data_IF_209518363169
#
_entry.id   IF_209518363169
#
_cell.length_a   1.000
_cell.length_b   1.000
_cell.length_c   1.000
_cell.angle_alpha   90.00
_cell.angle_beta   90.00
_cell.angle_gamma   90.00
#
_symmetry.space_group_name_H-M   'P 1'
#
loop_
_entity.id
_entity.type
_entity.pdbx_description
1 polymer ?
#
# COMPACT_ATOMS: atom_id res chain seq x y z
N UNK A 1 49.73 29.19 79.23
CA UNK A 1 49.76 29.59 78.27
C UNK A 1 48.89 28.79 77.45
N UNK A 2 47.43 29.66 77.05
CA UNK A 2 46.73 29.23 76.11
C UNK A 2 46.16 30.26 75.07
N UNK A 3 46.32 30.24 73.92
CA UNK A 3 46.29 31.10 72.63
C UNK A 3 45.08 30.78 72.05
N UNK A 4 44.05 31.40 72.51
CA UNK A 4 42.47 30.60 71.03
C UNK A 4 42.74 30.93 70.19
N UNK A 5 42.76 30.51 68.94
CA UNK A 5 42.56 31.21 67.58
C UNK A 5 41.12 31.41 67.33
N UNK A 6 40.80 32.74 66.82
CA UNK A 6 39.63 33.02 66.39
C UNK A 6 39.48 32.63 64.69
N UNK A 7 39.37 31.45 64.82
CA UNK A 7 38.43 31.43 63.04
C UNK A 7 37.66 31.75 62.53
N UNK A 8 37.67 32.66 61.60
CA UNK A 8 37.59 33.52 60.93
C UNK A 8 36.37 32.54 60.27
N UNK A 9 34.84 32.39 60.46
CA UNK A 9 33.93 31.38 59.40
C UNK A 9 33.50 32.91 58.80
N UNK A 10 33.98 32.70 57.10
CA UNK A 10 33.76 33.36 56.01
C UNK A 10 32.26 32.95 55.77
N UNK A 11 31.40 33.93 56.02
CA UNK A 11 30.01 33.29 55.79
C UNK A 11 29.69 34.01 54.32
N UNK A 12 29.58 33.01 53.43
CA UNK A 12 28.77 32.88 51.57
C UNK A 12 27.85 33.10 51.60
N UNK A 13 27.14 34.08 51.61
CA UNK A 13 26.00 34.90 51.76
C UNK A 13 25.86 34.63 50.21
N UNK A 14 25.02 34.02 50.24
CA UNK A 14 24.94 33.53 48.03
C UNK A 14 23.91 34.74 47.75
N UNK A 15 24.76 34.81 46.42
CA UNK A 15 24.23 36.50 45.75
C UNK A 15 23.02 36.31 45.14
N UNK A 16 22.03 36.85 45.85
CA UNK A 16 20.69 36.43 45.46
C UNK A 16 20.22 37.59 44.71
N UNK A 17 21.05 37.02 43.31
CA UNK A 17 20.58 38.48 42.14
C UNK A 17 19.12 38.28 42.03
N UNK A 18 18.20 38.68 42.17
CA UNK A 18 16.49 38.55 41.78
C UNK A 18 16.68 38.58 40.12
N UNK A 19 15.46 38.10 39.83
CA UNK A 19 15.16 38.08 38.18
C UNK A 19 15.02 39.88 37.75
N UNK A 20 15.56 40.14 37.05
CA UNK A 20 15.16 41.71 36.44
C UNK A 20 14.14 41.90 35.70
N UNK A 21 12.80 42.72 35.64
CA UNK A 21 11.55 43.33 35.02
C UNK A 21 11.79 42.80 33.24
N UNK A 22 13.33 43.07 33.08
CA UNK A 22 13.93 43.26 31.98
C UNK A 22 13.49 41.72 30.88
N UNK A 23 14.43 40.86 31.88
CA UNK A 23 14.95 39.45 31.84
C UNK A 23 13.36 38.79 31.72
N UNK A 24 12.59 38.86 32.63
CA UNK A 24 11.19 38.17 32.50
C UNK A 24 10.60 38.75 31.44
N UNK A 25 10.52 39.93 30.46
CA UNK A 25 9.86 40.32 29.36
C UNK A 25 10.25 39.65 28.45
N UNK A 26 11.84 39.76 28.28
CA UNK A 26 12.37 38.72 27.68
C UNK A 26 12.14 37.32 27.60
N UNK A 27 11.93 36.40 28.59
CA UNK A 27 11.63 35.39 28.42
C UNK A 27 10.16 35.02 28.19
N UNK A 28 9.28 35.77 28.46
CA UNK A 28 8.07 35.41 27.88
C UNK A 28 8.01 35.86 26.55
N UNK A 29 8.40 36.65 25.90
CA UNK A 29 8.75 37.22 24.41
C UNK A 29 8.80 35.92 23.61
N UNK A 30 10.29 35.60 24.33
CA UNK A 30 11.12 33.96 23.79
C UNK A 30 9.41 32.92 23.67
N UNK A 31 9.42 32.89 24.58
CA UNK A 31 8.09 32.00 25.26
C UNK A 31 7.22 31.73 24.25
N UNK A 32 6.75 32.89 24.12
CA UNK A 32 5.78 33.01 23.16
C UNK A 32 6.56 32.59 21.73
N UNK A 33 7.28 32.59 21.14
CA UNK A 33 7.56 32.34 19.69
C UNK A 33 7.20 30.68 19.50
N UNK A 34 8.50 30.27 20.92
CA UNK A 34 8.45 28.96 21.13
C UNK A 34 6.86 28.08 21.19
N UNK A 35 6.26 28.42 21.94
CA UNK A 35 4.14 28.61 21.45
C UNK A 35 3.82 28.50 20.24
N UNK A 36 3.64 29.36 19.79
CA UNK A 36 3.21 29.91 18.65
C UNK A 36 4.15 28.62 17.27
N UNK A 37 5.17 28.05 17.63
CA UNK A 37 5.86 27.15 16.66
C UNK A 37 5.27 26.03 17.23
N UNK A 38 5.14 25.33 18.36
CA UNK A 38 4.09 24.36 18.53
C UNK A 38 3.16 24.22 18.21
N UNK A 39 2.19 25.25 18.22
CA UNK A 39 1.41 25.13 17.95
C UNK A 39 0.39 24.93 16.42
N UNK A 40 1.54 25.51 15.76
CA UNK A 40 1.78 25.38 14.40
C UNK A 40 1.59 24.14 13.56
N UNK A 41 2.94 23.08 14.30
CA UNK A 41 3.31 22.15 13.63
C UNK A 41 1.86 20.72 14.59
N UNK A 42 1.48 21.26 15.43
CA UNK A 42 0.34 20.46 15.81
C UNK A 42 -0.45 20.66 14.86
N UNK A 43 -1.45 21.87 14.60
CA UNK A 43 -1.73 21.97 13.75
C UNK A 43 -1.81 21.67 12.24
N UNK A 44 -0.40 21.46 11.74
CA UNK A 44 -0.30 21.11 10.40
C UNK A 44 -0.33 19.46 10.99
N UNK A 45 0.19 18.89 11.63
CA UNK A 45 0.44 17.26 12.17
C UNK A 45 -1.35 16.77 12.11
N UNK A 46 -1.94 17.43 13.03
CA UNK A 46 -3.31 17.27 13.12
C UNK A 46 -4.17 17.06 11.54
N UNK A 47 -3.90 18.25 10.63
CA UNK A 47 -4.44 18.22 9.38
C UNK A 47 -4.13 17.42 8.50
N UNK A 48 -3.03 16.93 8.25
CA UNK A 48 -2.18 15.46 7.55
C UNK A 48 -2.87 14.18 8.04
N UNK A 49 -2.62 14.06 9.48
CA UNK A 49 -3.47 12.56 9.80
C UNK A 49 -4.82 12.85 9.45
N UNK A 50 -5.72 13.71 9.81
CA UNK A 50 -7.53 13.36 9.08
C UNK A 50 -7.02 13.70 7.71
N UNK A 51 -6.42 14.01 6.96
CA UNK A 51 -6.32 14.21 5.15
C UNK A 51 -6.32 12.80 4.74
N UNK A 52 -5.61 12.13 5.72
CA UNK A 52 -4.37 10.50 5.49
C UNK A 52 -5.90 9.58 6.02
N UNK A 53 -6.31 9.62 6.95
CA UNK A 53 -7.82 8.73 7.36
C UNK A 53 -8.63 9.08 6.20
N UNK A 54 -8.97 10.30 6.22
CA UNK A 54 -10.35 10.18 4.58
C UNK A 54 -9.84 9.58 3.99
N UNK A 55 -8.62 9.74 3.11
CA UNK A 55 -8.37 8.95 1.83
C UNK A 55 -8.55 7.80 2.08
N UNK A 56 -7.87 6.99 2.90
CA UNK A 56 -8.13 5.52 3.62
C UNK A 56 -9.22 5.01 3.72
N UNK A 57 -9.88 6.03 4.15
CA UNK A 57 -11.68 5.32 4.26
C UNK A 57 -12.46 5.42 3.18
N UNK A 58 -11.84 6.53 1.99
CA UNK A 58 -12.89 6.51 0.84
C UNK A 58 -12.15 5.11 -0.01
N UNK A 59 -10.86 5.08 0.37
CA UNK A 59 -10.35 3.77 -1.06
C UNK A 59 -10.93 2.54 -0.33
N UNK A 60 -10.92 2.57 0.92
CA UNK A 60 -11.30 1.21 1.33
C UNK A 60 -12.83 0.90 0.97
N UNK A 61 -13.87 1.86 1.35
CA UNK A 61 -15.33 1.68 1.21
C UNK A 61 -15.14 1.55 -0.31
N UNK A 62 -14.95 2.14 -1.54
CA UNK A 62 -14.89 1.96 -2.92
C UNK A 62 -13.87 0.64 -3.36
N UNK A 63 -13.34 -0.29 -2.66
CA UNK A 63 -12.50 -1.07 -2.69
C UNK A 63 -13.91 -2.47 -2.35
N UNK A 64 -14.15 -2.10 -1.26
CA UNK A 64 -15.11 -2.90 -0.72
C UNK A 64 -16.59 -3.11 -1.86
N UNK A 65 -16.93 -2.04 -1.99
CA UNK A 65 -17.47 -1.65 -3.10
C UNK A 65 -17.90 -2.57 -4.58
N UNK A 66 -16.36 -1.93 -4.62
CA UNK A 66 -15.98 -2.51 -6.02
C UNK A 66 -16.06 -4.21 -6.06
N UNK A 67 -15.50 -4.79 -4.94
CA UNK A 67 -15.86 -6.32 -4.60
C UNK A 67 -17.06 -7.06 -4.56
N UNK A 68 -17.23 -6.07 -3.81
CA UNK A 68 -18.81 -6.68 -3.79
C UNK A 68 -19.71 -6.80 -5.55
N UNK A 69 -19.41 -5.56 -6.10
CA UNK A 69 -20.09 -5.41 -7.34
C UNK A 69 -19.28 -6.27 -8.39
N UNK A 70 -18.58 -6.95 -8.31
CA UNK A 70 -17.55 -8.37 -9.24
C UNK A 70 -18.10 -9.51 -8.68
N UNK A 71 -18.26 -9.83 -7.15
CA UNK A 71 -18.36 -10.79 -6.66
C UNK A 71 -20.43 -11.44 -7.06
N UNK A 72 -21.07 -10.13 -7.18
CA UNK A 72 -22.70 -10.26 -7.43
C UNK A 72 -22.84 -10.09 -9.34
N UNK A 73 -21.87 -9.50 -10.10
CA UNK A 73 -22.17 -9.62 -11.20
C UNK A 73 -21.07 -10.33 -12.26
N UNK A 74 -20.07 -11.01 -11.21
CA UNK A 74 -19.78 -12.10 -12.30
C UNK A 74 -20.15 -13.45 -12.36
N UNK A 75 -21.34 -14.12 -11.48
CA UNK A 75 -22.27 -15.33 -10.94
C UNK A 75 -23.56 -14.81 -12.19
N UNK A 76 -23.70 -13.51 -12.30
CA UNK A 76 -25.14 -13.06 -13.11
C UNK A 76 -25.18 -13.90 -14.40
N UNK A 77 -26.74 -14.44 -14.51
CA UNK A 77 -26.99 -14.70 -15.83
C UNK A 77 -28.11 -13.87 -17.39
N UNK A 78 -28.57 -13.01 -16.38
CA UNK A 78 -29.13 -11.68 -16.66
C UNK A 78 -29.11 -10.44 -16.17
N UNK A 79 -28.35 -9.89 -17.48
CA UNK A 79 -27.50 -8.52 -17.35
C UNK A 79 -27.99 -7.29 -17.61
N UNK A 80 -28.89 -6.18 -17.19
CA UNK A 80 -29.28 -5.24 -18.06
C UNK A 80 -29.06 -3.45 -17.12
N UNK A 81 -28.46 -2.67 -18.23
CA UNK A 81 -28.51 -1.44 -17.43
C UNK A 81 -29.40 -0.35 -17.63
N UNK A 82 -30.60 -0.96 -18.41
CA UNK A 82 -31.47 0.06 -18.52
C UNK A 82 -32.44 -0.35 -17.48
N UNK A 83 -33.64 0.20 -17.13
CA UNK A 83 -34.53 -0.10 -16.16
C UNK A 83 -35.71 -1.73 -16.64
N UNK A 84 -35.92 -2.57 -16.00
CA UNK A 84 -36.47 -3.18 -16.57
C UNK A 84 -37.91 -3.23 -16.68
N UNK A 85 -38.30 -4.14 -17.01
CA UNK A 85 -40.52 -3.77 -16.89
C UNK A 85 -41.09 -4.20 -15.30
N UNK A 86 -39.69 -5.20 -14.81
CA UNK A 86 -40.02 -5.13 -13.26
C UNK A 86 -39.18 -5.22 -12.44
N UNK A 87 -38.83 -3.99 -11.91
CA UNK A 87 -37.45 -3.98 -11.28
C UNK A 87 -37.47 -4.72 -10.56
N UNK A 88 -38.44 -4.92 -9.69
CA UNK A 88 -38.70 -6.13 -8.29
C UNK A 88 -37.92 -7.40 -8.79
N UNK A 89 -38.30 -8.02 -9.45
CA UNK A 89 -37.80 -9.53 -9.84
C UNK A 89 -36.25 -9.66 -10.42
N UNK A 90 -35.33 -7.97 -10.34
CA UNK A 90 -33.84 -8.68 -10.35
C UNK A 90 -33.41 -7.63 -9.14
N UNK A 91 -32.13 -8.11 -9.07
CA UNK A 91 -30.85 -7.35 -7.94
C UNK A 91 -30.69 -6.26 -8.55
N UNK A 92 -30.75 -4.75 -7.99
CA UNK A 92 -30.32 -3.93 -8.02
C UNK A 92 -28.92 -3.88 -7.73
N UNK A 93 -27.89 -2.66 -8.24
CA UNK A 93 -27.01 -2.11 -7.94
C UNK A 93 -27.23 -0.25 -8.64
N UNK A 94 -27.26 0.99 -7.82
CA UNK A 94 -27.50 1.80 -7.87
C UNK A 94 -26.81 2.98 -7.12
N UNK A 95 -26.78 4.46 -7.37
CA UNK A 95 -26.24 5.63 -6.43
C UNK A 95 -27.96 5.85 -6.56
N UNK A 96 -27.56 6.70 -4.97
CA UNK A 96 -29.15 7.15 -4.43
C UNK A 96 -28.33 7.62 -3.12
N UNK A 97 -28.54 9.08 -3.12
CA UNK A 97 -27.98 9.79 -2.13
C UNK A 97 -26.90 9.75 -1.76
N UNK A 98 -25.88 10.09 -2.75
CA UNK A 98 -24.41 9.76 -2.34
C UNK A 98 -23.88 8.74 -2.41
N UNK A 99 -24.21 7.83 -2.29
CA UNK A 99 -24.19 6.35 -1.74
C UNK A 99 -24.74 5.44 -2.88
N UNK A 100 -23.28 4.65 -2.77
CA UNK A 100 -23.73 3.09 -4.18
C UNK A 100 -24.79 2.12 -3.11
N UNK A 101 -26.10 2.33 -3.70
CA UNK A 101 -26.80 0.92 -2.58
C UNK A 101 -27.19 -0.18 -3.67
N UNK A 102 -27.91 -1.17 -3.23
CA UNK A 102 -27.79 -2.24 -3.43
C UNK A 102 -29.65 -3.15 -2.76
N UNK A 103 -30.11 -3.38 -3.90
CA UNK A 103 -31.27 -3.53 -3.24
C UNK A 103 -31.38 -5.10 -3.75
N UNK A 104 -31.65 -6.35 -3.55
CA UNK A 104 -31.77 -7.66 -3.67
C UNK A 104 -33.53 -7.94 -4.29
N UNK A 105 -33.89 -8.43 -5.24
CA UNK A 105 -35.04 -9.11 -5.95
C UNK A 105 -36.37 -9.08 -4.53
N UNK A 106 -36.88 -8.33 -4.40
CA UNK A 106 -38.21 -8.73 -3.54
C UNK A 106 -37.60 -8.07 -2.40
N UNK A 107 -36.68 -7.52 -2.15
CA UNK A 107 -35.92 -7.37 -0.84
C UNK A 107 -36.06 -5.81 -0.35
N UNK A 108 -35.02 -5.87 0.84
CA UNK A 108 -34.83 -4.02 1.40
C UNK A 108 -33.43 -3.59 0.63
N UNK A 109 -33.61 -2.69 0.61
CA UNK A 109 -32.63 -1.64 0.22
C UNK A 109 -31.39 -1.79 1.47
N UNK A 110 -30.13 -1.20 0.69
CA UNK A 110 -28.79 -1.30 1.54
C UNK A 110 -27.84 -0.64 1.16
N UNK A 111 -26.76 -0.31 2.08
CA UNK A 111 -25.72 1.13 1.70
C UNK A 111 -24.71 0.27 1.76
N UNK A 112 -24.36 0.42 0.49
CA UNK A 112 -22.97 -0.44 0.31
C UNK A 112 -21.62 0.24 -0.12
N UNK A 113 -21.89 1.53 0.68
CA UNK A 113 -20.66 2.86 0.54
C UNK A 113 -21.42 3.45 1.95
N UNK A 114 -20.46 4.72 2.41
CA UNK A 114 -20.84 5.36 2.91
C UNK A 114 -21.06 6.69 2.04
N UNK A 115 -21.88 8.03 2.53
CA UNK A 115 -21.47 9.65 2.06
C UNK A 115 -20.08 10.07 1.45
N UNK A 116 -19.58 8.98 0.44
CA UNK A 116 -18.19 9.26 -0.60
C UNK A 116 -18.40 9.34 -2.30
N UNK A 117 -19.80 9.58 -2.44
CA UNK A 117 -20.06 10.56 -3.81
C UNK A 117 -20.53 11.36 -3.83
N UNK A 118 -20.25 12.32 -4.71
CA UNK A 118 -20.33 13.83 -4.62
C UNK A 118 -21.41 14.03 -5.83
N UNK A 119 -21.32 13.53 -7.48
CA UNK A 119 -22.25 13.45 -8.21
C UNK A 119 -22.91 12.43 -8.92
N UNK A 120 -23.69 12.14 -9.33
CA UNK A 120 -24.10 10.73 -9.52
C UNK A 120 -23.37 10.21 -10.81
N UNK A 121 -22.48 11.20 -11.38
CA UNK A 121 -22.13 10.67 -12.83
C UNK A 121 -20.31 10.63 -12.33
N UNK A 122 -20.00 10.02 -11.19
CA UNK A 122 -19.34 9.83 -10.47
C UNK A 122 -18.60 8.18 -10.31
N UNK A 123 -19.83 7.49 -10.43
CA UNK A 123 -19.95 6.07 -11.02
C UNK A 123 -20.80 5.91 -12.13
N UNK A 124 -20.02 4.95 -13.01
CA UNK A 124 -20.83 4.47 -14.32
C UNK A 124 -20.62 3.36 -14.40
N UNK A 125 -21.70 2.96 -15.11
CA UNK A 125 -21.73 1.29 -15.98
C UNK A 125 -21.47 1.19 -17.25
N UNK A 126 -20.59 0.45 -17.79
CA UNK A 126 -20.53 0.13 -19.44
C UNK A 126 -20.89 -0.86 -19.16
N UNK A 127 -21.51 -1.66 -20.27
CA UNK A 127 -21.43 -3.10 -20.64
C UNK A 127 -20.78 -3.03 -21.87
N UNK A 128 -19.97 -4.13 -22.49
CA UNK A 128 -19.68 -4.07 -23.80
C UNK A 128 -18.64 -5.34 -24.03
N UNK A 129 -18.93 -5.90 -25.43
CA UNK A 129 -18.54 -7.38 -25.93
C UNK A 129 -17.41 -6.94 -26.41
N UNK A 130 -16.42 -8.08 -25.65
CA UNK A 130 -14.84 -8.29 -25.98
C UNK A 130 -15.00 -9.90 -26.54
N UNK A 131 -15.06 -10.20 -27.88
CA UNK A 131 -14.98 -11.01 -28.73
C UNK A 131 -15.96 -12.38 -29.00
N UNK A 132 -16.43 -13.22 -27.96
CA UNK A 132 -17.47 -14.00 -27.71
C UNK A 132 -17.92 -13.65 -26.19
N UNK A 133 -17.11 -12.84 -25.29
CA UNK A 133 -17.69 -12.63 -24.22
C UNK A 133 -18.41 -11.07 -23.89
N UNK A 134 -19.02 -10.76 -22.41
CA UNK A 134 -19.28 -10.08 -22.13
C UNK A 134 -18.28 -9.11 -20.85
N UNK A 135 -18.25 -8.29 -21.10
CA UNK A 135 -17.41 -7.04 -20.40
C UNK A 135 -18.31 -6.14 -19.71
N UNK A 136 -18.17 -6.05 -18.22
CA UNK A 136 -18.97 -5.03 -17.46
C UNK A 136 -17.54 -4.18 -17.13
N UNK A 137 -17.48 -2.88 -17.89
CA UNK A 137 -16.62 -1.98 -17.18
C UNK A 137 -17.46 -1.29 -16.08
N UNK A 138 -16.79 -0.83 -14.69
CA UNK A 138 -17.16 0.00 -13.86
C UNK A 138 -16.12 0.65 -13.45
N UNK A 139 -16.47 2.55 -13.48
CA UNK A 139 -15.64 3.36 -12.76
C UNK A 139 -16.81 4.17 -11.28
N UNK A 140 -15.75 4.46 -10.43
CA UNK A 140 -16.20 4.78 -9.03
C UNK A 140 -15.28 6.18 -8.57
N UNK A 141 -15.47 7.26 -8.82
CA UNK A 141 -14.83 8.42 -7.54
C UNK A 141 -15.70 8.68 -7.12
N UNK A 142 -14.67 8.34 -5.96
CA UNK A 142 -15.11 8.73 -4.40
C UNK A 142 -14.70 10.11 -3.88
N UNK A 143 -15.48 10.80 -3.55
CA UNK A 143 -15.08 12.30 -3.16
C UNK A 143 -15.48 12.66 -1.61
N UNK A 144 -14.67 12.76 -0.19
CA UNK A 144 -14.96 14.06 0.38
C UNK A 144 -13.65 15.33 0.71
N UNK A 145 -14.93 16.27 0.71
CA UNK A 145 -14.38 17.71 0.83
C UNK A 145 -13.08 17.86 -0.61
N UNK A 146 -11.74 17.87 0.05
CA UNK A 146 -11.25 17.72 -1.10
C UNK A 146 -10.35 17.03 -1.59
N UNK A 147 -10.07 15.56 -1.05
CA UNK A 147 -9.67 14.33 -1.38
C UNK A 147 -10.50 13.46 -2.27
N UNK A 148 -10.16 12.60 -3.35
CA UNK A 148 -11.01 12.23 -4.57
C UNK A 148 -10.05 11.06 -4.60
N UNK A 149 -10.62 9.83 -4.90
CA UNK A 149 -10.30 8.67 -5.08
C UNK A 149 -11.06 7.68 -6.48
N UNK A 150 -10.12 7.87 -7.36
CA UNK A 150 -10.88 6.94 -8.88
C UNK A 150 -10.73 5.24 -8.21
N UNK A 151 -11.74 4.59 -9.22
CA UNK A 151 -11.86 2.97 -8.89
C UNK A 151 -11.91 2.71 -10.23
N UNK A 152 -11.01 1.87 -11.03
CA UNK A 152 -12.16 1.76 -12.48
C UNK A 152 -11.85 -0.24 -12.24
N UNK A 153 -12.46 -0.92 -12.69
CA UNK A 153 -12.67 -2.25 -13.04
C UNK A 153 -13.30 -2.99 -14.29
N UNK A 154 -12.91 -3.69 -14.60
CA UNK A 154 -13.26 -4.60 -15.56
C UNK A 154 -13.66 -6.51 -15.42
N UNK A 155 -14.99 -6.76 -15.87
CA UNK A 155 -15.23 -7.69 -15.26
C UNK A 155 -16.19 -8.46 -16.33
N UNK A 156 -15.43 -9.49 -16.67
CA UNK A 156 -16.12 -10.60 -17.60
C UNK A 156 -17.11 -11.50 -17.01
N UNK A 157 -18.22 -11.73 -17.46
CA UNK A 157 -19.64 -12.09 -17.34
C UNK A 157 -19.62 -13.54 -17.99
N UNK A 158 -18.78 -14.95 -17.16
CA UNK A 158 -18.88 -15.83 -17.55
C UNK A 158 -20.14 -16.66 -17.77
N UNK A 159 -20.99 -16.60 -16.93
CA UNK A 159 -22.61 -17.17 -16.64
C UNK A 159 -23.19 -16.33 -17.52
N UNK A 160 -23.17 -15.12 -18.52
CA UNK A 160 -24.15 -14.64 -18.85
C UNK A 160 -24.92 -15.16 -20.23
N UNK A 161 -26.14 -15.11 -19.95
CA UNK A 161 -26.97 -15.56 -21.40
C UNK A 161 -27.42 -14.36 -22.22
N UNK A 162 -28.27 -13.74 -21.80
CA UNK A 162 -28.79 -12.43 -21.89
C UNK A 162 -28.08 -10.93 -21.50
N UNK A 163 -27.77 -9.92 -22.23
CA UNK A 163 -27.01 -9.17 -21.86
C UNK A 163 -27.74 -7.48 -22.91
N UNK A 164 -27.90 -6.49 -22.41
CA UNK A 164 -28.28 -5.18 -23.27
C UNK A 164 -27.22 -4.39 -22.92
N UNK A 165 -26.45 -3.96 -24.26
CA UNK A 165 -25.04 -3.79 -24.56
C UNK A 165 -25.46 -2.24 -24.12
N UNK A 166 -24.94 -1.00 -23.36
CA UNK A 166 -25.08 -0.07 -23.00
C UNK A 166 -23.98 0.91 -22.06
N UNK A 167 -23.68 2.08 -22.40
CA UNK A 167 -22.58 2.64 -21.44
C UNK A 167 -23.13 3.42 -20.54
N UNK A 168 -22.59 4.17 -19.87
CA UNK A 168 -22.10 5.15 -18.71
C UNK A 168 -23.59 5.30 -18.08
N UNK A 169 -24.25 3.94 -17.86
CA UNK A 169 -25.49 3.62 -16.67
C UNK A 169 -25.08 4.01 -15.47
N UNK A 170 -26.12 4.58 -14.61
CA UNK A 170 -25.66 4.63 -13.19
C UNK A 170 -26.12 3.33 -12.37
N UNK A 171 -27.28 2.58 -13.05
CA UNK A 171 -27.19 1.41 -12.63
C UNK A 171 -27.62 0.00 -13.19
N UNK A 172 -27.20 -1.15 -12.39
CA UNK A 172 -27.51 -2.02 -13.24
C UNK A 172 -27.88 -2.82 -12.62
N UNK A 173 -29.14 -4.06 -13.23
CA UNK A 173 -30.09 -5.06 -12.59
C UNK A 173 -29.52 -6.25 -13.37
N UNK A 174 -29.57 -7.50 -12.47
CA UNK A 174 -29.00 -8.59 -12.69
C UNK A 174 -29.76 -9.89 -11.92
N UNK A 175 -29.94 -10.81 -12.64
CA UNK A 175 -30.60 -12.18 -11.94
C UNK A 175 -29.26 -13.10 -11.64
N UNK A 176 -29.64 -13.81 -10.68
CA UNK A 176 -28.73 -15.23 -10.65
C UNK A 176 -29.69 -16.09 -10.52
N UNK A 177 -28.55 -17.23 -11.38
CA UNK A 177 -29.58 -18.54 -11.13
C UNK A 177 -29.39 -19.48 -10.04
N UNK A 178 -30.61 -19.12 -8.90
CA UNK A 178 -30.68 -20.30 -7.79
C UNK A 178 -30.55 -21.45 -8.04
N UNK A 179 -30.10 -22.15 -9.10
CA UNK A 179 -30.02 -23.78 -9.39
C UNK A 179 -28.35 -23.89 -9.18
N UNK A 180 -27.16 -22.78 -9.28
CA UNK A 180 -26.38 -23.21 -9.24
C UNK A 180 -25.92 -22.70 -7.78
N UNK A 181 -26.65 -23.02 -6.68
CA UNK A 181 -26.52 -22.71 -5.00
C UNK A 181 -26.23 -24.26 -4.87
N UNK A 182 -25.37 -25.06 -5.20
CA UNK A 182 -24.36 -25.54 -4.19
C UNK A 182 -22.95 -25.67 -4.48
N UNK A 183 -22.22 -24.08 -4.32
CA UNK A 183 -20.72 -23.95 -3.77
C UNK A 183 -21.03 -23.64 -2.26
N UNK A 184 -20.21 -24.45 -1.51
CA UNK A 184 -20.77 -23.91 -0.54
C UNK A 184 -20.09 -22.75 0.32
N UNK A 185 -20.36 -22.46 1.63
CA UNK A 185 -20.37 -20.73 2.20
C UNK A 185 -18.76 -20.22 1.70
N UNK A 186 -19.05 -19.01 0.11
CA UNK A 186 -17.57 -18.70 -0.31
C UNK A 186 -16.27 -19.22 0.82
N UNK A 187 -14.93 -19.81 0.71
CA UNK A 187 -13.84 -19.75 1.19
C UNK A 187 -13.91 -18.41 2.54
N UNK A 188 -13.40 -18.36 3.52
CA UNK A 188 -13.32 -17.02 4.10
C UNK A 188 -12.40 -16.23 3.12
N UNK A 189 -12.72 -15.04 3.44
CA UNK A 189 -11.67 -13.67 2.52
C UNK A 189 -10.43 -14.16 3.13
N UNK A 190 -9.24 -14.63 2.24
CA UNK A 190 -7.93 -15.18 2.69
C UNK A 190 -7.79 -14.21 3.76
N UNK A 191 -7.04 -14.52 4.79
CA UNK A 191 -6.57 -13.41 5.84
C UNK A 191 -5.76 -12.43 5.09
N UNK A 192 -6.10 -10.86 5.27
CA UNK A 192 -4.76 -10.17 4.72
C UNK A 192 -3.91 -10.35 4.67
N UNK A 193 -3.33 -10.72 3.72
CA UNK A 193 -1.74 -11.45 3.15
C UNK A 193 -0.65 -10.59 4.34
N UNK A 194 -0.13 -11.49 5.10
CA UNK A 194 0.81 -11.45 6.21
C UNK A 194 1.49 -10.01 5.68
N UNK A 195 1.89 -9.22 6.31
CA UNK A 195 2.80 -8.23 6.04
C UNK A 195 4.08 -8.29 5.54
N UNK A 196 4.36 -8.35 4.52
CA UNK A 196 5.17 -8.98 3.66
C UNK A 196 6.52 -8.57 4.32
N UNK A 197 7.48 -9.13 4.84
CA UNK A 197 8.73 -8.44 4.94
C UNK A 197 9.66 -8.35 3.83
N UNK A 198 10.30 -7.30 3.38
CA UNK A 198 10.88 -6.75 2.75
C UNK A 198 11.99 -7.83 2.21
N UNK A 199 12.08 -8.67 1.25
CA UNK A 199 13.43 -8.75 1.42
C UNK A 199 14.82 -8.31 1.05
N UNK A 200 15.55 -8.33 2.48
CA UNK A 200 16.85 -8.16 2.50
C UNK A 200 17.65 -9.40 2.61
N UNK A 201 19.16 -8.77 1.96
CA UNK A 201 20.83 -9.62 1.86
C UNK A 201 21.78 -8.97 2.41
N UNK A 202 22.59 -10.01 3.01
CA UNK A 202 23.80 -9.35 3.14
C UNK A 202 24.97 -10.09 2.66
N UNK A 203 25.86 -9.24 2.36
CA UNK A 203 27.36 -9.81 1.70
C UNK A 203 27.73 -10.75 2.74
N UNK A 204 28.34 -11.20 2.36
CA UNK A 204 29.77 -11.75 2.85
C UNK A 204 30.74 -12.41 1.88
N UNK A 205 31.90 -12.41 2.07
CA UNK A 205 33.35 -12.46 1.22
C UNK A 205 34.03 -13.59 2.20
N UNK A 206 34.39 -14.89 1.77
CA UNK A 206 34.91 -15.57 2.11
C UNK A 206 36.50 -14.67 1.51
N UNK A 207 37.72 -15.41 2.26
CA UNK A 207 38.96 -14.45 1.95
C UNK A 207 39.33 -14.97 0.16
N UNK A 208 38.95 -14.89 -0.44
CA UNK A 208 39.00 -15.45 -1.90
C UNK A 208 38.44 -14.62 -2.64
N UNK A 209 38.80 -13.79 -3.85
CA UNK A 209 38.29 -12.52 -4.38
C UNK A 209 37.54 -13.20 -5.69
N UNK A 210 37.44 -14.47 -5.90
CA UNK A 210 36.56 -14.95 -6.75
C UNK A 210 35.10 -15.16 -6.16
N UNK A 211 34.72 -15.44 -5.40
CA UNK A 211 33.32 -16.08 -4.92
C UNK A 211 33.12 -15.49 -3.72
N UNK A 212 31.77 -15.20 -3.64
CA UNK A 212 30.86 -13.93 -2.74
C UNK A 212 29.93 -14.72 -2.63
N UNK A 213 29.31 -14.47 -1.24
CA UNK A 213 27.83 -15.57 -0.44
C UNK A 213 27.33 -14.46 -0.26
N UNK A 214 25.95 -14.52 -0.42
CA UNK A 214 24.83 -13.30 -0.66
C UNK A 214 23.54 -14.50 0.62
N UNK A 215 23.29 -13.92 2.01
CA UNK A 215 22.33 -14.60 2.46
C UNK A 215 21.23 -13.59 2.60
N UNK A 216 20.10 -14.16 1.95
CA UNK A 216 18.52 -13.17 2.13
C UNK A 216 17.97 -13.40 3.42
N UNK A 217 17.17 -12.81 4.37
CA UNK A 217 15.96 -13.41 5.14
C UNK A 217 15.46 -13.63 4.98
N UNK A 218 15.02 -14.56 3.18
CA UNK A 218 14.10 -14.95 3.36
C UNK A 218 14.27 -16.26 2.53
N UNK A 219 13.85 -17.44 2.13
CA UNK A 219 13.61 -18.56 1.48
C UNK A 219 13.57 -17.87 -0.31
N UNK A 220 14.66 -18.28 -0.86
CA UNK A 220 14.72 -17.75 -2.53
C UNK A 220 14.41 -19.06 -3.33
N UNK A 221 13.30 -18.77 -4.72
CA UNK A 221 12.92 -19.35 -5.17
C UNK A 221 13.89 -19.96 -6.63
N UNK A 222 14.44 -18.92 -6.73
CA UNK A 222 14.92 -18.57 -8.80
C UNK A 222 15.30 -17.43 -8.42
N UNK A 223 16.78 -17.16 -8.90
CA UNK A 223 17.82 -16.11 -9.46
C UNK A 223 18.06 -16.34 -11.34
N UNK A 224 17.54 -14.73 -11.51
CA UNK A 224 18.13 -14.56 -13.29
C UNK A 224 19.30 -13.22 -13.47
N UNK A 225 20.27 -13.64 -14.46
CA UNK A 225 20.77 -12.85 -14.33
C UNK A 225 20.62 -11.58 -15.29
N UNK A 226 20.59 -10.33 -14.83
CA UNK A 226 20.41 -9.09 -15.63
C UNK A 226 21.44 -8.31 -16.35
N UNK A 227 21.84 -7.87 -15.79
CA UNK A 227 23.47 -7.40 -16.23
C UNK A 227 24.72 -8.07 -15.71
N UNK A 228 25.73 -8.30 -16.55
CA UNK A 228 26.99 -8.44 -16.15
C UNK A 228 27.93 -7.62 -16.52
N UNK A 229 28.96 -6.89 -15.89
CA UNK A 229 29.88 -5.66 -16.06
C UNK A 229 30.92 -6.45 -15.71
N UNK A 230 31.18 -7.31 -15.22
CA UNK A 230 32.46 -7.59 -14.77
C UNK A 230 33.71 -8.27 -15.83
N UNK A 231 33.32 -8.50 -17.08
CA UNK A 231 34.40 -8.52 -18.30
C UNK A 231 35.00 -9.97 -17.80
N UNK A 232 34.33 -11.11 -17.03
CA UNK A 232 34.42 -12.51 -16.63
C UNK A 232 32.88 -13.08 -16.50
N UNK A 233 32.67 -14.74 -16.79
CA UNK A 233 31.94 -15.30 -16.40
C UNK A 233 31.47 -15.35 -15.06
N UNK A 234 30.19 -15.24 -15.26
CA UNK A 234 29.97 -15.32 -13.28
C UNK A 234 29.24 -16.57 -13.66
N UNK A 235 29.15 -17.81 -12.52
CA UNK A 235 28.21 -18.98 -12.00
C UNK A 235 27.27 -18.31 -10.85
N UNK A 236 26.13 -18.75 -10.90
CA UNK A 236 25.21 -18.37 -9.59
C UNK A 236 24.85 -19.63 -9.38
N UNK A 237 25.07 -20.07 -7.92
CA UNK A 237 24.17 -21.18 -7.25
C UNK A 237 23.64 -20.90 -6.01
N UNK A 238 22.10 -20.95 -6.09
CA UNK A 238 21.39 -21.21 -5.03
C UNK A 238 21.81 -22.56 -4.09
N UNK A 239 22.90 -22.21 -2.99
CA UNK A 239 23.45 -23.09 -1.60
C UNK A 239 22.68 -23.95 -0.47
N UNK A 240 22.28 -22.60 -0.66
CA UNK A 240 21.01 -23.16 0.92
C UNK A 240 19.47 -22.21 0.30
N UNK A 241 18.58 -22.28 0.87
CA UNK A 241 17.02 -22.02 0.74
C UNK A 241 17.38 -20.80 0.79
N UNK A 242 18.10 -19.71 1.16
CA UNK A 242 17.96 -18.64 1.39
C UNK A 242 19.72 -17.78 1.09
N UNK A 243 20.31 -18.90 0.68
CA UNK A 243 21.33 -18.13 -0.40
C UNK A 243 21.99 -18.47 -1.01
N UNK A 244 22.66 -16.94 -1.82
CA UNK A 244 23.05 -17.31 -3.73
C UNK A 244 24.57 -17.03 -3.38
N UNK A 245 25.60 -17.90 -4.13
CA UNK A 245 26.67 -18.04 -4.55
C UNK A 245 26.84 -17.56 -5.65
N UNK A 246 27.56 -16.45 -5.47
CA UNK A 246 28.16 -16.19 -7.39
C UNK A 246 29.70 -16.26 -7.52
N UNK A 247 30.14 -16.95 -8.38
CA UNK A 247 31.42 -17.67 -8.57
C UNK A 247 31.92 -16.77 -10.03
N UNK A 248 33.34 -16.07 -9.81
CA UNK A 248 33.64 -15.60 -11.13
C UNK A 248 34.21 -16.77 -11.73
N UNK A 249 34.74 -16.74 -13.02
CA UNK A 249 36.14 -17.57 -13.59
C UNK A 249 37.34 -16.99 -13.62
N UNK A 250 37.35 -15.72 -13.04
CA UNK A 250 38.38 -15.09 -12.43
C UNK A 250 38.28 -13.65 -12.25
N UNK A 251 39.74 -13.17 -11.29
CA UNK A 251 39.33 -11.61 -10.50
C UNK A 251 38.64 -10.93 -11.82
N UNK A 252 37.50 -10.09 -11.42
CA UNK A 252 36.97 -8.85 -11.87
C UNK A 252 37.95 -7.12 -11.93
N UNK A 253 37.78 -6.73 -13.00
CA UNK A 253 38.06 -5.58 -13.05
C UNK A 253 37.77 -4.68 -11.81
N UNK A 254 38.33 -3.95 -11.38
CA UNK A 254 37.75 -2.80 -10.37
C UNK A 254 36.38 -2.15 -10.89
N UNK A 255 35.56 -2.10 -9.99
CA UNK A 255 34.82 -1.11 -9.64
C UNK A 255 33.60 -1.97 -11.25
N UNK A 256 33.37 -2.88 -11.10
CA UNK A 256 32.75 -3.87 -11.98
C UNK A 256 31.23 -4.00 -11.09
N UNK A 257 30.69 -4.38 -11.98
CA UNK A 257 29.12 -4.72 -10.90
C UNK A 257 28.58 -5.49 -11.60
N UNK A 258 27.59 -6.62 -10.97
CA UNK A 258 26.08 -7.77 -11.39
C UNK A 258 25.54 -7.19 -10.82
N UNK A 259 24.62 -7.28 -11.78
CA UNK A 259 23.05 -7.09 -11.28
C UNK A 259 22.13 -8.25 -11.94
N UNK A 260 21.27 -9.02 -10.84
CA UNK A 260 20.27 -9.82 -11.10
C UNK A 260 19.34 -9.72 -10.74
N UNK A 261 18.54 -10.24 -10.55
CA UNK A 261 16.73 -10.44 -9.72
C UNK A 261 16.80 -11.74 -8.97
N UNK A 262 16.03 -11.64 -7.91
CA UNK A 262 16.01 -12.76 -7.26
C UNK A 262 14.42 -12.92 -6.87
N UNK A 263 13.86 -14.00 -6.92
CA UNK A 263 12.14 -14.44 -6.58
C UNK A 263 12.13 -15.22 -5.16
N UNK A 264 11.64 -14.56 -4.38
CA UNK A 264 11.22 -15.09 -2.93
C UNK A 264 10.04 -16.53 -2.88
N UNK A 265 9.73 -17.00 -1.91
CA UNK A 265 9.10 -17.98 -1.79
C UNK A 265 7.51 -17.25 -1.79
N UNK A 266 7.39 -16.09 -1.29
CA UNK A 266 6.20 -15.02 -1.95
C UNK A 266 6.09 -14.54 -3.12
N UNK A 267 7.06 -15.05 -4.28
CA UNK A 267 7.10 -14.86 -5.84
C UNK A 267 7.69 -13.46 -5.90
N UNK A 268 7.84 -12.81 -4.63
CA UNK A 268 7.97 -11.26 -4.84
C UNK A 268 9.43 -11.30 -5.70
N UNK A 269 9.48 -10.20 -6.71
CA UNK A 269 10.65 -10.06 -7.22
C UNK A 269 11.69 -9.22 -7.02
N UNK A 270 12.97 -9.09 -6.39
CA UNK A 270 13.83 -7.90 -6.04
C UNK A 270 15.36 -7.83 -6.50
N UNK A 271 15.21 -6.54 -6.92
CA UNK A 271 16.48 -6.55 -8.26
C UNK A 271 17.82 -6.30 -6.90
N UNK A 272 18.72 -6.50 -7.47
CA UNK A 272 20.35 -6.17 -6.33
C UNK A 272 21.56 -6.13 -7.32
N UNK A 273 22.41 -5.31 -7.06
CA UNK A 273 23.46 -4.90 -7.69
C UNK A 273 24.46 -5.52 -6.47
N UNK A 274 25.93 -6.37 -6.83
CA UNK A 274 26.80 -6.26 -6.40
C UNK A 274 27.90 -5.51 -7.21
N UNK A 275 28.76 -4.93 -6.29
CA UNK A 275 30.07 -4.10 -7.10
C UNK A 275 31.27 -5.16 -6.35
N UNK A 276 32.13 -5.12 -7.62
CA UNK A 276 33.48 -5.15 -7.41
C UNK A 276 34.79 -4.43 -7.21
N UNK A 277 35.13 -3.74 -5.69
CA UNK A 277 35.91 -2.52 -5.95
C UNK A 277 37.38 -3.30 -5.75
N UNK A 278 38.39 -2.60 -6.01
CA UNK A 278 39.90 -1.94 -5.96
C UNK A 278 40.66 -2.52 -4.62
N UNK A 279 39.79 -2.72 -3.68
CA UNK A 279 40.33 -3.36 -2.54
C UNK A 279 40.64 -4.94 -2.39
N UNK A 280 40.39 -5.83 -3.71
CA UNK A 280 40.33 -7.17 -3.70
C UNK A 280 39.33 -7.97 -3.66
N UNK A 281 37.64 -6.85 -2.82
CA UNK A 281 36.67 -7.72 -2.16
C UNK A 281 35.77 -6.98 -3.28
N UNK A 282 34.56 -8.30 -3.21
CA UNK A 282 33.27 -7.60 -3.50
C UNK A 282 33.02 -6.93 -1.95
N UNK A 283 32.14 -5.81 -2.82
CA UNK A 283 31.36 -4.69 -1.89
C UNK A 283 30.14 -3.99 -2.07
N UNK A 284 29.28 -3.80 -1.49
CA UNK A 284 28.26 -3.06 -1.75
C UNK A 284 27.15 -4.17 -2.31
N UNK A 285 25.75 -4.32 -1.64
CA UNK A 285 24.73 -4.94 -2.11
C UNK A 285 23.95 -4.07 -1.65
N UNK A 286 23.08 -3.51 -3.29
CA UNK A 286 22.08 -2.60 -3.15
C UNK A 286 20.96 -3.25 -3.73
N UNK A 287 19.63 -2.79 -2.61
CA UNK A 287 18.39 -3.14 -3.58
C UNK A 287 17.65 -1.69 -3.78
#
# INVERSE_FOLDING_TARGET
MMIINNVKVKKKIGDQKGLTLLELIVVIALLGIVISTIFSFQSFGTKIFHRGVTQADIQSSLRMTSDFIIHEVRNATEITLSTPANPDDYNQIYISGNKVKYKPAGGTEINKTDVIIENPTDVQFTLATTGSNYTLNFSMIGTSKTNTYDLSSDVMLNNIRTATILANSQSIYYKKDTTLAVGGPPPPPPPPPPPTTPLTANLSTPNNNTTVTIVFNKEITSVSQMANNLGVAVTTVISDLNKLVLTSTSQPGNNKSYKFSVTDVDGVITQYEVIYKNSGNWQGLTN
#
